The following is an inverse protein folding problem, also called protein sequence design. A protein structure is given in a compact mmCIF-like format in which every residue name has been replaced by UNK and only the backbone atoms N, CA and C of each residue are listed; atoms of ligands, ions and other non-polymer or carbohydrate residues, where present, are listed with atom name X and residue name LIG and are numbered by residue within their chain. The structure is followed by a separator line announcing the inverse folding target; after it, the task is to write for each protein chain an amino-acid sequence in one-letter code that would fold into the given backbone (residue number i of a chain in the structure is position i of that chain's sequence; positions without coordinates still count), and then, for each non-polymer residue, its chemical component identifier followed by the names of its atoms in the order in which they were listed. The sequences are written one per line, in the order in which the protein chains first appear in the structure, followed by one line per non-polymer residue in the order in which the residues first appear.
data_IF_035702870986
#
_entry.id   IF_035702870986
#
_cell.length_a   1.000
_cell.length_b   1.000
_cell.length_c   1.000
_cell.angle_alpha   90.00
_cell.angle_beta   90.00
_cell.angle_gamma   90.00
#
_symmetry.space_group_name_H-M   'P 1'
#
loop_
_entity.id
_entity.type
_entity.pdbx_description
1 polymer ?
#
# COMPACT_ATOMS: atom_id res chain seq x y z
N UNK A 1 -33.66 -22.95 21.84
CA UNK A 1 -33.33 -21.88 22.39
C UNK A 1 -31.74 -22.15 22.11
N UNK A 2 -31.34 -23.80 21.71
CA UNK A 2 -29.83 -24.31 21.64
C UNK A 2 -29.05 -23.48 20.52
N UNK A 3 -29.53 -23.93 19.68
CA UNK A 3 -28.94 -24.31 18.53
C UNK A 3 -28.45 -22.41 17.41
N UNK A 4 -28.83 -21.40 17.92
CA UNK A 4 -28.66 -20.01 17.61
C UNK A 4 -26.90 -19.61 17.95
N UNK A 5 -26.52 -19.96 19.23
CA UNK A 5 -25.76 -20.00 19.42
C UNK A 5 -24.07 -20.73 19.31
N UNK A 6 -24.82 -22.06 18.58
CA UNK A 6 -24.07 -22.89 17.56
C UNK A 6 -23.49 -22.29 16.64
N UNK A 7 -24.34 -21.91 15.89
CA UNK A 7 -24.32 -21.05 14.14
C UNK A 7 -23.31 -20.13 13.94
N UNK A 8 -23.66 -19.35 15.51
CA UNK A 8 -22.69 -17.90 15.55
C UNK A 8 -21.13 -18.29 15.47
N UNK A 9 -21.08 -18.90 16.51
CA UNK A 9 -19.84 -19.72 16.60
C UNK A 9 -19.09 -19.98 15.75
N UNK A 10 -19.53 -20.76 14.78
CA UNK A 10 -19.46 -21.87 13.62
C UNK A 10 -19.26 -20.32 12.57
N UNK A 11 -19.78 -19.66 12.30
CA UNK A 11 -19.59 -18.42 11.42
C UNK A 11 -18.84 -17.73 11.87
N UNK A 12 -18.44 -17.14 12.90
CA UNK A 12 -17.11 -15.93 13.54
C UNK A 12 -15.63 -16.43 12.79
N UNK A 13 -15.72 -18.17 13.55
CA UNK A 13 -14.49 -18.64 12.96
C UNK A 13 -14.78 -18.87 11.64
N UNK A 14 -15.28 -19.45 10.90
CA UNK A 14 -15.42 -19.13 9.43
C UNK A 14 -14.73 -18.13 9.06
N UNK A 15 -15.27 -17.06 9.44
CA UNK A 15 -14.84 -15.63 9.13
C UNK A 15 -13.80 -15.64 9.19
N UNK A 16 -13.18 -14.77 10.11
CA UNK A 16 -11.73 -15.00 10.78
C UNK A 16 -10.54 -16.15 10.21
N UNK A 17 -10.97 -17.21 9.80
CA UNK A 17 -9.99 -18.14 9.02
C UNK A 17 -10.25 -17.44 7.54
N UNK A 18 -10.90 -17.47 7.22
CA UNK A 18 -11.31 -16.51 5.71
C UNK A 18 -10.49 -15.18 5.54
N UNK A 19 -10.68 -14.66 6.78
CA UNK A 19 -9.92 -13.12 6.25
C UNK A 19 -8.31 -13.18 6.64
N UNK A 20 -7.88 -14.40 7.49
CA UNK A 20 -6.60 -14.72 8.20
C UNK A 20 -6.16 -15.47 6.89
N UNK A 21 -6.56 -16.27 6.83
CA UNK A 21 -5.79 -17.01 5.37
C UNK A 21 -6.09 -16.11 3.93
N UNK A 22 -6.39 -15.25 3.93
CA UNK A 22 -7.00 -14.09 2.33
C UNK A 22 -5.70 -12.88 2.86
N UNK A 23 -5.42 -12.49 3.91
CA UNK A 23 -4.45 -11.38 4.62
C UNK A 23 -3.06 -12.50 3.81
N UNK A 24 -2.72 -13.55 4.84
CA UNK A 24 -1.56 -14.41 4.48
C UNK A 24 -1.64 -14.47 2.55
N UNK A 25 -2.34 -14.73 2.26
CA UNK A 25 -1.97 -14.82 0.74
C UNK A 25 -1.60 -14.20 -0.41
N UNK A 26 -2.63 -13.11 0.45
CA UNK A 26 -2.18 -11.72 -0.61
C UNK A 26 -0.52 -11.05 -0.21
N UNK A 27 -0.41 -11.17 1.54
CA UNK A 27 1.05 -11.03 1.81
C UNK A 27 1.94 -11.41 1.23
N UNK A 28 1.96 -13.17 1.18
CA UNK A 28 2.76 -13.79 0.49
C UNK A 28 2.96 -13.67 -1.50
N UNK A 29 1.29 -13.16 -2.05
CA UNK A 29 1.84 -12.88 -3.28
C UNK A 29 2.38 -11.40 -3.45
N UNK A 30 1.96 -10.96 -3.04
CA UNK A 30 2.90 -9.41 -3.09
C UNK A 30 4.39 -9.46 -2.78
N UNK A 31 5.03 -10.28 -1.53
CA UNK A 31 6.30 -10.72 -1.72
C UNK A 31 6.96 -11.47 -2.55
N UNK A 32 6.35 -12.31 -2.69
CA UNK A 32 6.75 -13.14 -4.06
C UNK A 32 6.87 -13.31 -5.38
N UNK A 33 5.39 -11.99 -6.18
CA UNK A 33 5.17 -11.81 -7.45
C UNK A 33 6.17 -10.27 -6.82
N UNK A 34 5.96 -9.37 -6.17
CA UNK A 34 6.62 -7.93 -6.57
C UNK A 34 8.19 -7.86 -6.27
N UNK A 35 8.50 -9.41 -5.32
CA UNK A 35 10.37 -9.75 -5.05
C UNK A 35 10.67 -10.23 -6.90
N UNK A 36 10.01 -11.15 -7.54
CA UNK A 36 10.36 -11.23 -8.65
C UNK A 36 10.83 -10.27 -9.20
N UNK A 37 9.82 -9.56 -9.67
CA UNK A 37 9.60 -8.57 -10.67
C UNK A 37 10.88 -7.57 -10.44
N UNK A 38 10.79 -7.04 -9.17
CA UNK A 38 12.11 -6.27 -8.79
C UNK A 38 13.46 -7.16 -8.95
N UNK A 39 13.43 -8.38 -9.43
CA UNK A 39 14.63 -8.95 -9.46
C UNK A 39 14.68 -9.06 -11.12
N UNK A 40 13.94 -9.47 -11.72
CA UNK A 40 13.97 -9.42 -12.97
C UNK A 40 14.28 -7.60 -13.89
N UNK A 41 13.44 -6.94 -12.92
CA UNK A 41 13.72 -5.13 -13.40
C UNK A 41 14.63 -5.01 -13.36
N UNK A 42 15.38 -5.41 -11.82
CA UNK A 42 17.08 -4.93 -11.75
C UNK A 42 18.15 -6.18 -13.33
N UNK A 43 17.78 -6.89 -13.29
CA UNK A 43 18.65 -8.07 -14.50
C UNK A 43 18.47 -7.00 -15.51
N UNK A 44 17.35 -6.99 -15.95
CA UNK A 44 16.89 -6.56 -17.30
C UNK A 44 16.98 -4.70 -17.68
N UNK A 45 17.70 -4.26 -16.62
CA UNK A 45 18.13 -2.63 -16.10
C UNK A 45 17.03 -1.68 -17.07
N UNK A 46 15.61 -2.45 -16.32
CA UNK A 46 14.52 -2.05 -17.31
C UNK A 46 13.74 -1.92 -16.50
N UNK A 47 13.11 -0.23 -15.48
CA UNK A 47 12.63 0.28 -14.83
C UNK A 47 11.12 0.60 -15.05
N UNK A 48 10.09 0.05 -14.42
CA UNK A 48 9.07 0.25 -14.18
C UNK A 48 8.71 1.93 -13.87
N UNK A 49 8.20 2.42 -14.35
CA UNK A 49 7.91 4.12 -14.09
C UNK A 49 6.21 4.49 -14.62
N UNK A 50 5.71 4.69 -13.22
CA UNK A 50 4.21 4.93 -13.56
C UNK A 50 4.26 6.93 -13.40
N UNK A 51 4.24 7.52 -14.74
CA UNK A 51 4.51 9.02 -14.84
C UNK A 51 2.97 9.96 -15.11
N UNK A 52 2.86 11.09 -14.45
CA UNK A 52 1.95 11.74 -14.92
C UNK A 52 1.79 12.18 -16.09
N UNK A 53 1.13 12.60 -17.04
CA UNK A 53 0.57 12.82 -18.27
C UNK A 53 -0.35 14.16 -18.37
N UNK A 54 -0.01 15.06 -18.75
CA UNK A 54 -0.80 15.95 -19.33
C UNK A 54 -0.72 16.85 -20.76
N UNK A 55 -2.18 15.07 -21.13
CA UNK A 55 -2.12 15.22 -22.77
C UNK A 55 -3.44 15.20 -23.30
N UNK A 56 -4.15 15.54 -24.15
CA UNK A 56 -4.81 15.20 -24.42
C UNK A 56 -5.18 14.08 -25.99
N UNK A 57 -6.56 13.33 -25.09
CA UNK A 57 -6.12 11.91 -26.96
C UNK A 57 -6.25 12.45 -27.98
N UNK A 58 -5.49 11.63 -28.45
CA UNK A 58 -5.15 11.69 -30.10
C UNK A 58 -6.69 11.46 -30.78
N UNK A 59 -6.73 12.46 -31.92
CA UNK A 59 -7.74 12.61 -33.07
C UNK A 59 -8.09 11.34 -33.15
N UNK A 60 -9.32 10.78 -32.97
CA UNK A 60 -10.37 9.44 -33.49
C UNK A 60 -10.22 8.63 -33.02
N UNK A 61 -10.30 8.73 -31.47
CA UNK A 61 -10.47 7.88 -30.57
C UNK A 61 -12.06 7.55 -30.24
N UNK A 62 -12.96 8.75 -30.88
CA UNK A 62 -14.48 8.48 -31.12
C UNK A 62 -15.29 8.12 -32.54
N UNK A 63 -15.27 6.88 -32.65
CA UNK A 63 -15.66 6.23 -33.82
C UNK A 63 -16.82 5.87 -33.84
N UNK A 64 -17.96 5.68 -32.77
CA UNK A 64 -18.78 5.21 -32.33
C UNK A 64 -20.23 6.19 -32.67
N UNK A 65 -21.51 5.69 -31.91
CA UNK A 65 -22.76 6.80 -32.18
C UNK A 65 -22.91 7.84 -30.87
N UNK A 66 -21.43 7.27 -29.76
CA UNK A 66 -21.65 8.88 -29.15
C UNK A 66 -20.56 9.74 -29.30
N UNK A 67 -21.05 10.79 -29.01
CA UNK A 67 -19.80 11.96 -29.21
C UNK A 67 -18.92 11.79 -27.87
N UNK A 68 -17.68 11.76 -28.39
CA UNK A 68 -16.56 12.05 -27.37
C UNK A 68 -16.87 13.96 -27.43
N UNK A 69 -17.11 14.10 -26.36
CA UNK A 69 -16.39 15.68 -25.38
C UNK A 69 -15.23 16.28 -25.18
N UNK A 70 -14.56 15.45 -24.45
CA UNK A 70 -13.35 15.77 -23.63
C UNK A 70 -12.91 14.66 -23.21
N UNK A 71 -11.18 14.30 -23.18
CA UNK A 71 -10.91 13.44 -22.78
C UNK A 71 -9.02 13.51 -22.53
N UNK A 72 -8.80 13.14 -21.72
CA UNK A 72 -6.82 12.98 -21.78
C UNK A 72 -6.58 11.98 -21.01
N UNK A 73 -5.20 11.82 -20.76
CA UNK A 73 -4.27 11.07 -20.34
C UNK A 73 -4.06 11.30 -18.80
N UNK A 74 -4.05 10.53 -18.19
CA UNK A 74 -4.01 11.05 -16.32
C UNK A 74 -2.28 10.34 -16.38
N UNK A 75 -2.50 9.01 -16.88
CA UNK A 75 -0.95 8.51 -16.28
C UNK A 75 -0.17 7.51 -17.62
N UNK A 76 0.79 7.57 -17.82
CA UNK A 76 1.22 6.95 -18.27
C UNK A 76 2.39 5.74 -17.64
N UNK A 77 2.47 4.33 -18.40
CA UNK A 77 3.17 3.77 -17.51
C UNK A 77 4.57 3.13 -18.62
N UNK A 78 5.57 3.85 -18.12
CA UNK A 78 7.05 3.67 -19.11
C UNK A 78 8.07 2.93 -18.52
N UNK A 79 8.96 2.34 -19.42
CA UNK A 79 9.73 1.39 -19.13
C UNK A 79 11.05 2.28 -19.48
N UNK A 80 11.99 2.65 -18.52
CA UNK A 80 13.03 3.07 -18.43
C UNK A 80 14.21 1.81 -18.74
N UNK A 81 15.38 2.20 -19.12
CA UNK A 81 16.68 1.72 -19.23
C UNK A 81 17.55 2.74 -19.38
N UNK A 82 18.99 2.41 -18.95
CA UNK A 82 19.90 3.18 -18.62
C UNK A 82 20.08 4.36 -17.93
N UNK A 83 19.05 4.51 -17.04
CA UNK A 83 19.08 5.35 -15.79
C UNK A 83 20.28 5.52 -14.75
N UNK A 84 20.29 6.63 -14.01
CA UNK A 84 22.06 6.40 -12.96
C UNK A 84 21.22 5.25 -11.73
N UNK A 85 22.55 4.48 -11.76
CA UNK A 85 22.54 4.23 -10.54
C UNK A 85 21.80 4.85 -9.37
N UNK A 86 21.71 6.25 -9.12
CA UNK A 86 21.34 6.55 -7.96
C UNK A 86 19.71 5.92 -7.89
N UNK A 87 19.34 6.55 -9.38
CA UNK A 87 17.60 6.76 -9.44
C UNK A 87 17.45 5.10 -9.30
N UNK A 88 17.82 4.05 -9.89
CA UNK A 88 17.73 2.50 -9.92
C UNK A 88 17.66 2.94 -8.65
N UNK A 89 18.91 2.74 -7.40
CA UNK A 89 18.90 2.48 -6.53
C UNK A 89 17.46 2.95 -5.46
N UNK A 90 17.42 4.33 -5.74
CA UNK A 90 16.09 4.74 -4.64
C UNK A 90 14.53 4.25 -5.12
N UNK A 91 14.50 4.12 -6.09
CA UNK A 91 13.39 3.21 -6.67
C UNK A 91 12.80 2.33 -6.54
N UNK A 92 14.23 1.54 -6.26
CA UNK A 92 14.25 -0.20 -5.91
C UNK A 92 14.20 0.12 -4.49
N UNK A 93 14.35 0.81 -3.78
CA UNK A 93 13.90 1.15 -2.09
C UNK A 93 12.61 1.65 -2.19
N UNK A 94 12.31 2.34 -2.95
CA UNK A 94 11.12 2.69 -2.66
C UNK A 94 9.93 1.69 -2.64
N UNK A 95 10.06 0.93 -3.85
CA UNK A 95 9.08 -0.51 -4.12
C UNK A 95 9.39 -1.80 -3.48
N UNK A 96 10.93 -0.88 -2.51
CA UNK A 96 10.95 -2.48 -1.69
C UNK A 96 10.56 -2.19 -0.42
N UNK A 97 10.02 -0.97 0.16
CA UNK A 97 9.43 -0.43 1.24
C UNK A 97 7.81 -0.74 1.04
N UNK A 98 6.88 -0.38 -0.29
CA UNK A 98 5.67 -0.78 -0.68
C UNK A 98 5.67 -2.19 -0.16
N UNK A 99 6.59 -3.25 -0.88
CA UNK A 99 6.02 -4.81 -0.52
C UNK A 99 5.94 -4.57 1.29
N UNK A 100 7.18 -4.50 1.57
CA UNK A 100 7.54 -4.73 3.11
C UNK A 100 6.31 -4.28 4.18
N UNK A 101 5.50 -2.77 3.63
CA UNK A 101 4.53 -2.86 4.53
C UNK A 101 3.35 -3.23 4.15
N UNK A 102 3.23 -3.78 2.84
CA UNK A 102 2.27 -4.77 2.32
C UNK A 102 2.13 -6.01 2.92
N UNK A 103 3.26 -6.90 3.16
CA UNK A 103 3.66 -7.73 4.01
C UNK A 103 3.48 -7.73 5.51
N UNK A 104 3.77 -6.62 6.24
CA UNK A 104 3.67 -6.28 7.22
C UNK A 104 2.14 -5.56 7.92
N UNK A 105 1.43 -5.19 7.07
CA UNK A 105 0.02 -5.45 7.35
C UNK A 105 -0.74 -6.69 6.60
N UNK A 106 -0.35 -7.57 6.18
CA UNK A 106 -0.98 -8.64 6.15
C UNK A 106 -0.42 -9.67 7.09
N UNK A 107 0.50 -9.59 7.51
CA UNK A 107 1.22 -10.36 8.93
C UNK A 107 0.47 -9.49 9.93
N UNK A 108 0.39 -8.54 10.53
CA UNK A 108 -0.82 -8.17 11.48
C UNK A 108 -2.08 -8.60 11.44
N UNK A 109 -2.90 -8.50 10.07
CA UNK A 109 -4.15 -8.79 9.73
C UNK A 109 -4.48 -10.73 10.25
N UNK A 110 -3.49 -11.20 9.68
CA UNK A 110 -3.37 -12.88 10.08
C UNK A 110 -3.08 -12.97 10.90
N UNK A 111 -2.18 -12.50 11.77
CA UNK A 111 -1.82 -12.75 13.02
C UNK A 111 -3.29 -12.24 14.17
N UNK A 112 -3.88 -10.84 13.92
CA UNK A 112 -5.06 -10.78 14.56
C UNK A 112 -6.22 -12.16 14.15
N UNK A 113 -6.22 -12.11 13.30
CA UNK A 113 -7.33 -13.56 13.56
C UNK A 113 -7.05 -14.72 13.96
N UNK A 114 -5.66 -15.05 13.96
CA UNK A 114 -4.90 -15.97 14.96
C UNK A 114 -5.23 -16.20 16.29
N UNK A 115 -5.37 -14.80 16.65
CA UNK A 115 -5.38 -14.65 17.94
C UNK A 115 -7.05 -14.50 18.31
N UNK A 116 -7.68 -14.29 17.81
CA UNK A 116 -9.39 -14.08 18.27
C UNK A 116 -10.09 -15.61 18.16
N UNK A 117 -9.18 -16.48 16.78
CA UNK A 117 -9.36 -17.34 16.71
C UNK A 117 -8.97 -18.41 18.26
N UNK A 118 -8.17 -18.33 18.94
CA UNK A 118 -7.18 -18.65 20.13
C UNK A 118 -8.03 -18.14 21.31
N UNK A 119 -9.66 -17.43 21.02
CA UNK A 119 -10.21 -16.62 22.13
C UNK A 119 -9.46 -16.24 22.88
N UNK A 120 -8.21 -15.14 22.16
CA UNK A 120 -7.81 -14.05 23.61
C UNK A 120 -7.89 -12.38 22.68
N UNK A 121 -9.17 -11.85 22.71
CA UNK A 121 -9.82 -11.25 22.12
C UNK A 121 -9.21 -9.36 22.62
N UNK A 122 -9.03 -9.74 24.36
CA UNK A 122 -8.00 -8.08 24.89
C UNK A 122 -6.63 -8.36 25.36
N UNK A 123 -5.81 -9.59 24.78
CA UNK A 123 -4.48 -9.71 24.64
C UNK A 123 -3.66 -7.71 24.50
N UNK A 124 -2.68 -7.66 25.45
CA UNK A 124 -1.72 -6.78 24.85
C UNK A 124 -1.26 -6.96 23.53
N UNK A 125 -1.11 -8.40 22.82
CA UNK A 125 -0.83 -8.75 21.44
C UNK A 125 -1.74 -8.02 20.65
N UNK A 126 -3.38 -7.72 20.88
CA UNK A 126 -4.23 -6.79 20.09
C UNK A 126 -3.86 -5.58 19.72
N UNK A 127 -3.81 -4.78 20.56
CA UNK A 127 -3.17 -3.33 20.76
C UNK A 127 -1.60 -3.75 19.96
N UNK A 128 -0.65 -4.44 20.24
CA UNK A 128 0.79 -4.25 19.70
C UNK A 128 0.23 -4.44 18.21
N UNK A 129 -0.51 -5.68 17.78
CA UNK A 129 -0.71 -5.71 16.26
C UNK A 129 -1.00 -4.94 15.88
N UNK A 130 -2.17 -3.97 15.61
CA UNK A 130 -2.80 -2.53 15.48
C UNK A 130 -1.97 -1.81 15.59
N UNK A 131 -0.99 -1.40 16.26
CA UNK A 131 0.09 -0.49 16.38
C UNK A 131 1.39 -1.04 15.64
N UNK A 132 1.28 -2.05 15.09
CA UNK A 132 2.69 -2.45 14.18
C UNK A 132 1.98 -2.24 12.82
N UNK A 133 0.54 -2.57 12.54
CA UNK A 133 -0.20 -2.07 11.30
C UNK A 133 -0.21 -1.09 11.05
N UNK A 134 -0.40 -0.50 11.58
CA UNK A 134 -0.83 1.66 11.93
C UNK A 134 0.21 1.80 12.01
N UNK A 135 1.67 1.80 12.63
CA UNK A 135 3.14 2.45 12.06
C UNK A 135 3.55 2.12 10.55
N UNK A 136 3.12 0.60 10.27
CA UNK A 136 3.94 0.14 9.11
C UNK A 136 2.79 0.79 7.71
N UNK A 137 1.80 1.11 7.63
CA UNK A 137 1.26 1.87 6.58
C UNK A 137 1.65 3.61 7.04
N UNK A 138 1.80 4.07 7.78
CA UNK A 138 2.31 5.33 7.73
C UNK A 138 3.99 5.32 7.59
N UNK A 139 4.72 4.68 8.35
CA UNK A 139 6.09 4.84 7.94
C UNK A 139 6.35 4.54 6.74
N UNK A 140 5.87 2.80 6.17
CA UNK A 140 5.93 2.44 4.61
C UNK A 140 5.49 3.39 3.58
N UNK A 141 4.28 3.87 4.00
CA UNK A 141 3.24 5.02 2.93
C UNK A 141 3.99 6.12 2.65
N UNK A 142 4.77 6.77 3.40
CA UNK A 142 5.53 8.06 3.64
C UNK A 142 6.89 8.07 3.21
N UNK A 143 7.72 6.95 3.01
CA UNK A 143 9.06 6.32 2.99
C UNK A 143 8.72 5.65 1.76
N UNK A 144 7.95 5.28 0.81
CA UNK A 144 7.75 4.65 -0.41
C UNK A 144 7.16 5.86 -1.66
N UNK A 145 6.22 6.63 -1.08
CA UNK A 145 5.55 7.54 -1.75
C UNK A 145 6.67 8.59 -1.94
N UNK A 146 7.66 9.32 -0.34
CA UNK A 146 8.63 9.93 -1.05
C UNK A 146 9.44 9.84 -1.66
N UNK A 147 10.36 8.41 -1.55
CA UNK A 147 11.27 8.13 -2.49
C UNK A 147 10.98 7.64 -3.84
N UNK A 148 9.93 7.05 -3.78
CA UNK A 148 9.46 6.88 -5.29
C UNK A 148 8.64 8.30 -5.93
N UNK A 149 8.61 9.41 -5.51
CA UNK A 149 8.17 10.39 -6.15
C UNK A 149 9.19 11.26 -6.34
N UNK A 150 10.23 11.05 -5.33
CA UNK A 150 11.17 12.10 -5.89
C UNK A 150 12.42 11.35 -6.64
N UNK A 151 12.26 9.91 -6.95
CA UNK A 151 12.80 8.93 -7.58
C UNK A 151 12.20 9.43 -9.19
N UNK A 152 10.93 9.38 -9.15
CA UNK A 152 10.23 9.68 -10.82
C UNK A 152 10.51 11.46 -11.36
N UNK A 153 10.59 11.71 -10.14
CA UNK A 153 11.34 13.38 -10.73
C UNK A 153 12.90 13.47 -11.21
N UNK A 154 13.63 12.63 -10.45
CA UNK A 154 14.79 12.76 -10.96
C UNK A 154 15.08 11.67 -12.18
N UNK A 155 14.72 10.96 -12.38
CA UNK A 155 13.81 10.18 -13.58
C UNK A 155 13.82 10.95 -14.63
N UNK A 156 12.19 11.35 -14.70
CA UNK A 156 12.04 12.45 -15.73
C UNK A 156 13.10 13.45 -15.87
N UNK A 157 13.81 13.86 -15.23
CA UNK A 157 14.96 14.78 -15.65
C UNK A 157 16.17 13.78 -16.59
N UNK A 158 16.18 12.99 -16.18
CA UNK A 158 17.27 11.68 -16.76
C UNK A 158 16.79 11.91 -18.24
N UNK A 159 15.28 11.43 -18.48
CA UNK A 159 14.64 11.48 -19.26
C UNK A 159 14.01 12.03 -20.40
N UNK A 160 14.22 13.77 -20.14
CA UNK A 160 13.50 14.60 -20.88
C UNK A 160 15.19 15.39 -20.95
N UNK A 161 15.97 15.04 -20.66
CA UNK A 161 17.16 16.36 -20.27
C UNK A 161 17.02 17.78 -19.83
N UNK A 162 17.61 18.86 -20.47
CA UNK A 162 17.37 20.11 -20.39
C UNK A 162 16.18 20.43 -21.10
N UNK A 163 15.53 20.11 -20.93
CA UNK A 163 14.13 20.73 -22.00
C UNK A 163 13.78 22.25 -21.83
N UNK A 164 13.57 22.78 -23.37
CA UNK A 164 13.62 24.57 -23.27
C UNK A 164 12.53 24.92 -22.58
N UNK A 165 12.74 25.75 -21.57
CA UNK A 165 11.25 26.40 -20.76
C UNK A 165 10.24 27.03 -22.00
N UNK A 166 10.25 26.78 -22.98
CA UNK A 166 9.21 26.75 -24.47
C UNK A 166 8.88 25.39 -24.81
N UNK A 167 8.81 24.62 -23.98
CA UNK A 167 8.12 23.15 -24.77
C UNK A 167 7.24 22.64 -23.78
N UNK A 168 6.15 22.46 -23.77
CA UNK A 168 5.46 21.90 -23.45
C UNK A 168 5.06 20.25 -22.61
N UNK A 169 5.70 19.99 -21.65
CA UNK A 169 6.47 18.87 -21.21
C UNK A 169 5.35 17.79 -21.14
N UNK A 170 5.49 17.13 -21.94
CA UNK A 170 4.49 15.65 -21.98
C UNK A 170 4.57 15.06 -20.84
N UNK A 171 5.42 14.99 -19.86
CA UNK A 171 5.46 14.34 -18.56
C UNK A 171 5.46 15.79 -17.45
N UNK A 172 4.26 16.41 -17.05
CA UNK A 172 4.51 17.47 -16.31
C UNK A 172 5.27 16.52 -14.64
N UNK A 173 5.97 17.72 -13.94
CA UNK A 173 7.24 17.85 -12.52
C UNK A 173 5.77 17.38 -11.86
N UNK A 174 5.26 16.07 -11.93
CA UNK A 174 4.17 16.67 -10.45
C UNK A 174 4.43 15.17 -9.91
N UNK A 175 4.48 15.62 -8.29
CA UNK A 175 4.54 14.28 -7.10
C UNK A 175 2.90 13.92 -7.20
N UNK A 176 3.08 12.60 -7.47
CA UNK A 176 1.29 12.07 -7.16
C UNK A 176 1.65 11.82 -5.69
N UNK A 177 0.67 12.25 -4.95
CA UNK A 177 0.63 11.76 -3.78
C UNK A 177 -0.98 11.17 -2.74
N UNK A 178 -0.67 9.95 -2.26
CA UNK A 178 -2.17 9.33 -2.17
C UNK A 178 -2.16 9.31 -0.67
N UNK A 179 -2.87 10.17 -0.32
CA UNK A 179 -3.21 10.34 1.54
C UNK A 179 -3.58 9.13 2.46
N UNK A 180 -4.27 7.85 1.54
CA UNK A 180 -4.99 7.05 1.96
C UNK A 180 -4.19 5.90 3.03
N UNK A 181 -2.73 5.68 2.35
CA UNK A 181 -2.10 5.00 3.79
C UNK A 181 -2.05 5.73 5.02
N UNK A 182 -2.13 7.23 4.73
CA UNK A 182 -1.23 8.26 6.07
C UNK A 182 -2.93 7.63 6.60
N UNK A 183 -3.89 8.15 6.18
CA UNK A 183 -5.42 8.47 7.01
C UNK A 183 -5.82 6.41 7.65
N UNK A 184 -5.69 5.71 6.92
CA UNK A 184 -5.51 4.58 7.39
C UNK A 184 -4.61 3.88 8.24
N UNK A 185 -3.54 4.77 8.17
CA UNK A 185 -2.67 4.68 9.34
C UNK A 185 -2.41 4.84 10.96
N UNK A 186 -2.89 6.34 10.86
CA UNK A 186 -3.69 7.33 11.90
C UNK A 186 -4.67 6.63 12.22
N UNK A 187 -6.02 5.58 11.60
CA UNK A 187 -7.34 5.38 12.18
C UNK A 187 -6.84 4.14 12.72
N UNK A 188 -5.80 3.28 12.30
CA UNK A 188 -5.60 1.95 12.88
C UNK A 188 -4.31 1.85 13.79
N UNK A 189 -3.80 3.01 14.15
CA UNK A 189 -2.69 3.44 16.30
C UNK A 189 -4.14 4.00 16.56
N UNK A 190 -5.00 4.71 16.60
CA UNK A 190 -6.34 5.60 17.22
C UNK A 190 -6.90 4.38 17.78
N UNK A 191 -7.11 3.36 16.68
CA UNK A 191 -7.89 2.29 17.63
C UNK A 191 -7.26 1.10 18.28
N UNK A 192 -5.54 1.19 18.09
CA UNK A 192 -4.58 0.34 19.41
C UNK A 192 -4.63 1.24 20.45
N UNK A 193 -4.54 2.60 20.39
CA UNK A 193 -4.31 3.28 21.87
C UNK A 193 -6.11 3.27 22.61
N UNK A 194 -7.71 2.71 21.69
CA UNK A 194 -8.68 3.05 22.16
C UNK A 194 -8.16 1.18 22.87
N UNK A 195 -7.65 0.40 22.51
CA UNK A 195 -7.61 -1.10 22.86
C UNK A 195 -7.21 -1.15 23.80
N UNK A 196 -5.61 -0.37 24.20
CA UNK A 196 -4.71 -0.87 25.67
C UNK A 196 -5.49 0.56 26.22
N UNK A 197 -5.75 1.27 26.55
CA UNK A 197 -6.96 2.24 27.07
C UNK A 197 -7.83 1.19 27.80
N UNK A 198 -8.95 0.43 26.92
CA UNK A 198 -10.00 -0.21 27.68
C UNK A 198 -9.09 -1.55 28.05
N UNK A 199 -7.95 -2.49 27.93
CA UNK A 199 -7.10 -3.07 28.58
C UNK A 199 -6.74 -2.89 30.00
N UNK A 200 -6.09 -1.31 30.09
CA UNK A 200 -5.74 -0.68 31.27
C UNK A 200 -6.84 -0.92 32.59
N UNK A 201 -7.80 -0.27 31.78
CA UNK A 201 -9.13 -0.17 32.58
C UNK A 201 -9.82 -1.53 32.66
N UNK A 202 -9.55 -2.73 32.47
CA UNK A 202 -10.15 -3.93 32.78
C UNK A 202 -9.25 -4.44 33.92
N UNK A 203 -7.74 -4.09 33.99
CA UNK A 203 -6.59 -4.08 35.19
C UNK A 203 -7.00 -3.58 36.02
N UNK A 204 -7.11 -2.46 36.13
CA UNK A 204 -7.24 -1.62 37.14
C UNK A 204 -8.57 -2.20 38.08
N UNK A 205 -9.83 -2.58 37.29
CA UNK A 205 -11.14 -3.26 37.99
C UNK A 205 -10.70 -4.51 38.72
N UNK A 206 -9.55 -5.74 38.19
CA UNK A 206 -9.04 -6.58 38.48
C UNK A 206 -8.76 -6.25 39.88
N UNK A 207 -7.95 -5.31 40.08
CA UNK A 207 -7.23 -5.56 41.16
C UNK A 207 -7.76 -4.78 42.22
N UNK A 208 -9.47 -4.38 42.47
CA UNK A 208 -9.88 -3.85 43.65
C UNK A 208 -10.85 -5.43 44.16
N UNK A 209 -10.68 -6.54 43.39
CA UNK A 209 -11.50 -7.96 44.11
C UNK A 209 -10.74 -8.36 44.74
#
# INVERSE_FOLDING_TARGET
MSDTSTFERTTERGILYAVGTGALLVGAAAVLLGGTQLIVDAVADAVPLRLEVDHALPGGVGGGTATLIEGAYDSAAVTASGLSAGVVTLLTIARAFELLTTAAVAWSVAWLAWKLLRGRPFAASVANALATAGASLLIGGLLSQGLGGFGAWVAIEELLGDVSPEADPFFPLVMAFDPAPLGFGLATLLIAIAFERGRRLQQDTEGLV
#
